data_IF_203395130411
#
_entry.id   IF_203395130411
#
_cell.length_a   1.000
_cell.length_b   1.000
_cell.length_c   1.000
_cell.angle_alpha   90.00
_cell.angle_beta   90.00
_cell.angle_gamma   90.00
#
_symmetry.space_group_name_H-M   'P 1'
#
loop_
_entity.id
_entity.type
_entity.pdbx_description
1 polymer ?
#
# COMPACT_ATOMS: atom_id res chain seq x y z
N UNK A 1 -16.65 12.04 12.09
CA UNK A 1 -18.14 11.58 12.46
C UNK A 1 -19.01 10.98 11.02
N UNK A 2 -18.73 11.74 10.14
CA UNK A 2 -19.51 10.92 9.31
C UNK A 2 -19.38 8.90 8.94
N UNK A 3 -17.83 8.27 9.21
CA UNK A 3 -17.94 7.49 9.12
C UNK A 3 -18.77 6.32 10.26
N UNK A 4 -19.12 7.00 11.36
CA UNK A 4 -19.66 6.59 12.32
C UNK A 4 -21.47 6.51 11.71
N UNK A 5 -21.70 7.40 11.23
CA UNK A 5 -23.28 7.66 10.72
C UNK A 5 -23.29 6.93 9.42
N UNK A 6 -22.37 6.54 8.40
CA UNK A 6 -22.33 5.69 7.46
C UNK A 6 -22.79 4.02 8.04
N UNK A 7 -21.70 3.86 8.75
CA UNK A 7 -21.85 2.17 9.44
C UNK A 7 -23.63 2.05 10.47
N UNK A 8 -24.11 3.34 10.76
CA UNK A 8 -25.69 2.99 11.48
C UNK A 8 -27.19 2.82 10.35
N UNK A 9 -27.14 3.43 9.38
CA UNK A 9 -27.75 3.75 8.39
C UNK A 9 -27.61 2.04 7.41
N UNK A 10 -26.68 1.78 7.56
CA UNK A 10 -26.24 0.56 6.41
C UNK A 10 -26.98 -0.84 7.27
N UNK A 11 -26.93 -0.68 8.89
CA UNK A 11 -27.37 -2.07 9.84
C UNK A 11 -28.60 -2.42 9.71
N UNK A 12 -29.30 -1.17 9.81
CA UNK A 12 -31.11 -1.12 9.69
C UNK A 12 -31.91 -1.88 8.55
N UNK A 13 -30.92 -2.02 7.37
CA UNK A 13 -31.05 -2.59 6.12
C UNK A 13 -31.47 -4.17 6.25
N UNK A 14 -30.41 -4.43 6.73
CA UNK A 14 -29.88 -6.09 7.19
C UNK A 14 -30.46 -6.61 8.23
N UNK A 15 -30.79 -5.67 9.50
CA UNK A 15 -32.59 -5.89 10.39
C UNK A 15 -33.16 -6.91 9.50
N UNK A 16 -33.72 -6.02 8.44
CA UNK A 16 -35.22 -6.07 7.86
C UNK A 16 -35.36 -7.79 7.29
N UNK A 17 -33.81 -8.42 6.98
CA UNK A 17 -33.97 -9.48 5.84
C UNK A 17 -34.13 -11.14 7.15
N UNK A 18 -33.71 -10.61 8.09
CA UNK A 18 -33.78 -11.50 9.11
C UNK A 18 -34.76 -12.23 9.67
N UNK A 19 -35.84 -11.65 9.09
CA UNK A 19 -37.82 -11.54 9.72
C UNK A 19 -38.55 -12.55 8.66
N UNK A 20 -38.20 -13.20 7.48
CA UNK A 20 -38.39 -14.26 7.01
C UNK A 20 -38.53 -15.41 7.36
N UNK A 21 -39.51 -16.04 8.41
CA UNK A 21 -39.54 -17.57 8.83
C UNK A 21 -39.77 -19.09 8.13
N UNK A 22 -39.30 -19.62 8.42
CA UNK A 22 -40.46 -21.05 8.67
C UNK A 22 -39.74 -22.26 9.78
N UNK A 23 -40.27 -23.38 10.04
CA UNK A 23 -40.12 -23.85 11.25
C UNK A 23 -39.24 -25.10 11.80
N UNK A 24 -39.36 -25.36 13.11
CA UNK A 24 -38.87 -26.52 12.99
C UNK A 24 -39.46 -27.73 12.97
N UNK A 25 -39.31 -29.37 13.33
CA UNK A 25 -40.22 -30.13 14.18
C UNK A 25 -38.99 -30.96 15.10
N UNK A 26 -39.57 -31.32 15.85
CA UNK A 26 -39.15 -32.52 16.94
C UNK A 26 -39.70 -33.68 17.20
N UNK A 27 -38.80 -34.54 16.68
CA UNK A 27 -38.89 -35.64 17.24
C UNK A 27 -37.85 -36.42 17.58
N UNK A 28 -36.93 -37.75 17.95
CA UNK A 28 -37.65 -38.38 18.92
C UNK A 28 -37.41 -39.74 18.66
N UNK A 29 -36.33 -40.44 19.44
CA UNK A 29 -36.58 -42.27 19.72
C UNK A 29 -34.80 -42.96 18.96
N UNK A 30 -34.29 -42.96 19.58
CA UNK A 30 -33.78 -44.50 20.27
C UNK A 30 -32.51 -45.23 19.10
N UNK A 31 -31.59 -45.23 20.02
CA UNK A 31 -30.64 -46.68 20.15
C UNK A 31 -30.20 -47.33 18.39
N UNK A 32 -28.88 -47.73 18.18
CA UNK A 32 -28.09 -48.82 18.22
C UNK A 32 -26.33 -48.99 17.94
N UNK A 33 -25.94 -49.96 18.20
CA UNK A 33 -24.46 -49.83 17.76
C UNK A 33 -24.11 -49.92 16.27
N UNK A 34 -22.50 -48.89 16.27
CA UNK A 34 -21.59 -50.33 15.79
C UNK A 34 -21.00 -50.13 14.42
N UNK A 35 -20.09 -50.26 13.77
CA UNK A 35 -19.52 -50.29 13.00
C UNK A 35 -18.94 -49.13 11.66
N UNK A 36 -17.85 -48.14 11.12
CA UNK A 36 -16.76 -48.76 9.97
C UNK A 36 -16.70 -48.33 9.18
N UNK A 37 -15.92 -47.22 8.58
CA UNK A 37 -15.12 -47.14 7.59
C UNK A 37 -15.83 -46.28 6.37
N UNK A 38 -15.72 -45.43 6.16
CA UNK A 38 -14.95 -44.41 3.97
C UNK A 38 -16.08 -44.06 3.65
N UNK A 39 -16.05 -42.54 3.86
CA UNK A 39 -15.46 -41.49 1.98
C UNK A 39 -16.80 -41.85 1.58
N UNK A 40 -17.25 -40.20 0.44
CA UNK A 40 -18.87 -39.92 0.42
C UNK A 40 -19.26 -40.32 -1.03
N UNK A 41 -20.33 -39.75 -1.06
CA UNK A 41 -20.96 -40.42 -2.59
C UNK A 41 -20.81 -38.75 -3.53
N UNK A 42 -20.62 -39.47 -4.58
CA UNK A 42 -20.81 -38.35 -5.88
C UNK A 42 -22.10 -38.44 -5.80
N UNK A 43 -23.12 -37.59 -6.28
CA UNK A 43 -24.19 -37.45 -7.32
C UNK A 43 -24.03 -35.76 -7.65
N UNK A 44 -24.33 -35.88 -9.10
CA UNK A 44 -25.08 -35.61 -10.23
C UNK A 44 -26.13 -34.91 -10.20
N UNK A 45 -26.24 -33.81 -10.99
CA UNK A 45 -27.64 -33.35 -11.76
C UNK A 45 -26.89 -32.92 -13.10
N UNK A 46 -27.37 -33.76 -13.83
CA UNK A 46 -27.36 -32.79 -15.31
C UNK A 46 -28.70 -32.10 -15.39
N UNK A 47 -28.89 -31.46 -16.62
CA UNK A 47 -29.61 -31.11 -17.91
C UNK A 47 -30.08 -29.58 -17.57
N UNK A 48 -30.45 -29.33 -18.65
CA UNK A 48 -31.25 -27.89 -18.78
C UNK A 48 -30.54 -26.98 -18.71
N UNK A 49 -29.89 -25.76 -19.02
CA UNK A 49 -29.91 -24.89 -20.26
C UNK A 49 -28.53 -24.46 -21.28
N UNK A 50 -28.99 -25.42 -22.28
CA UNK A 50 -27.95 -24.72 -23.74
C UNK A 50 -28.83 -24.21 -24.73
N UNK A 51 -29.04 -23.20 -24.94
CA UNK A 51 -29.53 -22.22 -26.28
C UNK A 51 -29.90 -20.77 -26.04
N UNK A 52 -28.72 -19.96 -25.81
CA UNK A 52 -28.83 -18.50 -26.02
C UNK A 52 -27.58 -17.60 -26.57
N UNK A 53 -26.72 -17.43 -27.13
CA UNK A 53 -26.00 -16.44 -27.81
C UNK A 53 -25.27 -17.17 -28.42
N UNK A 54 -25.32 -17.46 -29.87
CA UNK A 54 -24.77 -17.72 -31.12
C UNK A 54 -25.49 -17.31 -32.27
N UNK A 55 -25.68 -15.60 -32.44
CA UNK A 55 -26.80 -14.86 -33.34
C UNK A 55 -26.45 -13.62 -33.25
N UNK A 56 -25.46 -12.81 -33.92
CA UNK A 56 -24.87 -11.37 -33.77
C UNK A 56 -23.75 -11.37 -34.55
N UNK A 57 -23.20 -12.05 -35.53
CA UNK A 57 -22.14 -11.32 -36.56
C UNK A 57 -23.01 -11.14 -37.94
N UNK A 58 -22.58 -10.13 -38.55
CA UNK A 58 -23.16 -10.27 -40.57
C UNK A 58 -24.38 -9.13 -39.97
N UNK A 59 -24.20 -7.96 -40.51
CA UNK A 59 -24.77 -7.38 -41.67
C UNK A 59 -24.12 -6.16 -42.07
N UNK A 60 -23.89 -5.22 -42.71
CA UNK A 60 -22.76 -4.57 -43.39
C UNK A 60 -21.19 -4.14 -43.28
N UNK A 61 -20.35 -4.27 -44.11
CA UNK A 61 -19.28 -4.07 -44.63
C UNK A 61 -19.18 -2.87 -44.57
N UNK A 62 -18.49 -2.45 -46.04
CA UNK A 62 -16.77 -1.38 -45.62
C UNK A 62 -16.74 -0.09 -46.67
N UNK A 63 -16.15 0.69 -45.96
CA UNK A 63 -15.58 2.22 -46.24
C UNK A 63 -14.41 2.63 -45.97
N UNK A 64 -13.64 2.74 -46.24
CA UNK A 64 -12.09 3.19 -45.91
C UNK A 64 -12.47 4.88 -46.17
N UNK A 65 -11.34 4.90 -45.34
CA UNK A 65 -10.09 6.47 -45.85
C UNK A 65 -9.37 6.80 -44.36
N UNK A 66 -8.24 6.74 -44.20
CA UNK A 66 -7.46 6.90 -43.54
C UNK A 66 -7.33 7.86 -42.56
N UNK A 67 -6.65 8.57 -41.66
CA UNK A 67 -5.83 9.49 -41.15
C UNK A 67 -4.85 8.98 -40.38
N UNK A 68 -3.37 9.59 -40.13
CA UNK A 68 -2.16 9.46 -39.29
C UNK A 68 -2.70 9.68 -37.57
N UNK A 69 -1.89 8.50 -37.16
CA UNK A 69 -1.75 8.70 -35.45
C UNK A 69 -0.30 8.72 -35.75
N UNK A 70 -0.12 10.25 -35.29
CA UNK A 70 1.17 10.22 -34.40
C UNK A 70 1.40 9.77 -33.24
N UNK A 71 2.66 9.29 -33.46
CA UNK A 71 3.44 8.82 -32.30
C UNK A 71 3.84 9.78 -31.26
N UNK A 72 3.64 9.64 -30.73
CA UNK A 72 4.54 11.30 -29.22
C UNK A 72 5.26 9.70 -28.14
N UNK A 73 6.59 9.32 -28.70
CA UNK A 73 7.23 8.57 -27.32
C UNK A 73 8.09 9.83 -27.06
N UNK A 74 8.01 10.23 -25.85
CA UNK A 74 8.25 11.22 -24.75
C UNK A 74 9.77 10.40 -23.87
N UNK A 75 10.74 10.05 -24.82
CA UNK A 75 12.04 10.03 -24.15
C UNK A 75 12.74 11.15 -23.49
N UNK A 76 12.34 10.73 -22.51
CA UNK A 76 13.56 11.71 -21.48
C UNK A 76 14.72 11.18 -21.46
N UNK A 77 15.69 12.01 -22.15
CA UNK A 77 16.78 11.58 -22.23
C UNK A 77 17.90 12.77 -21.76
N UNK A 78 18.27 12.59 -20.51
CA UNK A 78 19.40 13.41 -19.61
C UNK A 78 21.15 13.87 -20.38
N UNK A 79 20.72 14.96 -20.88
CA UNK A 79 22.34 15.47 -21.28
C UNK A 79 23.07 15.91 -20.01
N UNK A 80 24.41 15.01 -20.40
CA UNK A 80 25.51 15.58 -19.34
C UNK A 80 25.96 17.00 -19.91
N UNK A 81 26.54 17.95 -18.82
CA UNK A 81 27.22 19.09 -19.02
C UNK A 81 28.41 19.12 -19.57
N UNK A 82 28.70 19.67 -20.42
CA UNK A 82 29.95 19.73 -21.13
C UNK A 82 30.71 21.35 -21.07
N UNK A 83 31.61 21.57 -20.42
CA UNK A 83 32.12 23.34 -20.57
C UNK A 83 32.65 23.25 -22.15
N UNK A 84 32.33 24.46 -22.28
CA UNK A 84 32.48 25.26 -23.26
C UNK A 84 32.79 26.97 -23.11
N UNK A 85 34.14 27.32 -23.68
CA UNK A 85 34.81 28.66 -23.32
C UNK A 85 34.51 29.66 -23.69
N UNK A 86 33.91 30.45 -22.95
CA UNK A 86 34.16 32.02 -22.88
C UNK A 86 35.03 32.30 -23.82
N UNK A 87 34.69 32.78 -25.56
CA UNK A 87 35.07 33.91 -26.44
C UNK A 87 34.33 34.44 -27.30
N UNK A 88 33.84 36.05 -26.49
CA UNK A 88 33.97 37.33 -28.13
C UNK A 88 32.58 36.54 -28.96
N UNK A 89 31.86 37.86 -28.84
CA UNK A 89 31.53 38.61 -29.50
C UNK A 89 30.25 39.90 -29.11
N UNK A 90 30.90 41.33 -29.70
CA UNK A 90 29.87 42.40 -29.38
C UNK A 90 28.63 43.05 -30.00
N UNK A 91 28.19 43.54 -29.59
CA UNK A 91 26.79 43.90 -29.88
C UNK A 91 26.81 44.92 -31.82
N UNK A 92 26.49 44.98 -32.54
CA UNK A 92 25.39 45.99 -33.13
C UNK A 92 24.07 45.84 -33.48
N UNK A 93 22.99 47.02 -33.19
CA UNK A 93 22.35 47.10 -33.86
C UNK A 93 22.38 47.39 -35.17
N UNK A 94 21.32 47.33 -36.31
CA UNK A 94 20.41 48.66 -37.09
C UNK A 94 19.21 47.63 -37.47
N UNK A 95 18.16 48.60 -37.54
CA UNK A 95 17.21 48.41 -38.22
C UNK A 95 17.38 49.75 -39.83
N UNK A 96 16.73 49.77 -40.23
CA UNK A 96 14.96 50.06 -40.98
C UNK A 96 14.59 49.88 -41.75
N UNK A 97 13.33 50.19 -42.32
CA UNK A 97 12.18 50.04 -43.16
C UNK A 97 11.63 48.52 -43.66
N UNK A 98 10.29 49.00 -43.79
CA UNK A 98 9.22 49.40 -44.10
C UNK A 98 8.25 48.85 -45.15
N UNK A 99 7.47 48.14 -45.55
CA UNK A 99 6.96 48.32 -46.31
C UNK A 99 5.80 47.19 -46.28
N UNK A 100 4.41 47.67 -46.10
CA UNK A 100 3.02 46.59 -45.64
C UNK A 100 2.86 45.65 -47.23
N UNK A 101 2.33 44.21 -46.49
CA UNK A 101 2.06 43.22 -47.60
C UNK A 101 0.47 43.19 -47.13
N UNK A 102 -0.49 43.54 -47.74
CA UNK A 102 -1.85 43.17 -47.92
C UNK A 102 -2.07 41.84 -48.40
N UNK A 103 -2.48 40.99 -47.06
CA UNK A 103 -3.18 39.77 -47.59
C UNK A 103 -4.47 39.59 -48.02
N UNK A 104 -5.57 39.88 -48.77
CA UNK A 104 -7.00 39.64 -48.66
C UNK A 104 -7.09 38.14 -48.25
N UNK A 105 -7.93 37.51 -47.77
CA UNK A 105 -8.67 36.60 -47.62
C UNK A 105 -10.12 36.78 -47.11
N UNK A 106 -10.86 35.54 -48.29
CA UNK A 106 -12.71 36.51 -47.59
C UNK A 106 -13.00 35.71 -46.26
N UNK A 107 -13.45 36.70 -45.58
CA UNK A 107 -14.29 36.28 -44.01
C UNK A 107 -15.53 34.92 -45.12
N UNK A 108 -15.36 33.75 -44.48
CA UNK A 108 -16.53 33.07 -44.42
C UNK A 108 -17.65 33.33 -43.27
N UNK A 109 -18.56 33.84 -43.85
CA UNK A 109 -19.80 33.97 -42.47
C UNK A 109 -19.68 33.24 -41.40
N UNK A 110 -19.89 33.47 -40.45
CA UNK A 110 -20.02 33.05 -39.11
C UNK A 110 -21.52 32.38 -39.20
N UNK A 111 -21.04 30.90 -38.75
CA UNK A 111 -22.38 30.31 -38.24
C UNK A 111 -23.07 30.67 -36.85
N UNK A 112 -24.59 30.96 -37.12
CA UNK A 112 -25.63 31.46 -36.16
C UNK A 112 -25.31 30.84 -34.79
N UNK A 113 -25.36 31.81 -33.89
CA UNK A 113 -24.74 32.03 -32.77
C UNK A 113 -25.75 31.53 -31.41
N UNK A 114 -26.87 30.28 -31.87
CA UNK A 114 -27.84 30.18 -31.01
C UNK A 114 -27.72 28.60 -30.99
N UNK A 115 -27.09 27.65 -30.10
CA UNK A 115 -27.50 26.36 -30.00
C UNK A 115 -25.89 25.63 -29.76
N UNK A 116 -24.50 26.65 -29.42
CA UNK A 116 -23.41 25.78 -28.53
C UNK A 116 -24.07 25.10 -27.13
N UNK A 117 -25.27 24.06 -27.50
CA UNK A 117 -26.25 23.69 -26.65
C UNK A 117 -25.42 23.15 -25.63
N UNK A 118 -25.69 23.39 -24.06
CA UNK A 118 -25.32 22.94 -22.45
C UNK A 118 -25.10 21.61 -22.48
N UNK A 119 -25.20 20.45 -23.69
CA UNK A 119 -25.03 19.15 -23.78
C UNK A 119 -23.57 19.11 -23.84
N UNK A 120 -22.90 20.32 -24.85
CA UNK A 120 -21.45 19.92 -25.35
C UNK A 120 -20.58 20.19 -24.10
N UNK A 121 -20.32 21.43 -23.43
CA UNK A 121 -19.90 21.71 -22.16
C UNK A 121 -19.95 20.68 -21.30
N UNK A 122 -21.15 20.36 -20.92
CA UNK A 122 -21.59 18.94 -19.69
C UNK A 122 -20.75 17.90 -20.22
N UNK A 123 -20.47 17.57 -21.73
CA UNK A 123 -19.80 16.84 -22.15
C UNK A 123 -18.13 16.20 -22.03
N UNK A 124 -17.84 18.07 -22.43
CA UNK A 124 -16.24 17.96 -22.26
C UNK A 124 -15.74 18.43 -20.92
N UNK A 125 -16.83 18.47 -19.49
CA UNK A 125 -16.54 18.78 -18.54
C UNK A 125 -16.32 17.44 -17.28
N UNK A 126 -17.40 15.95 -18.21
CA UNK A 126 -17.49 14.86 -18.09
C UNK A 126 -16.21 14.57 -18.00
N UNK A 127 -15.57 14.52 -19.32
CA UNK A 127 -14.12 13.86 -19.89
C UNK A 127 -13.20 14.51 -19.53
N UNK A 128 -13.07 15.82 -18.92
CA UNK A 128 -12.22 16.54 -18.23
C UNK A 128 -11.40 15.98 -16.65
N UNK A 129 -13.41 15.67 -16.03
CA UNK A 129 -13.21 15.16 -14.54
C UNK A 129 -13.27 13.77 -14.69
N UNK A 130 -13.35 12.66 -15.77
CA UNK A 130 -13.02 11.60 -16.04
C UNK A 130 -11.68 11.06 -16.12
N UNK A 131 -10.52 12.24 -16.69
CA UNK A 131 -9.31 12.08 -17.28
C UNK A 131 -8.70 12.91 -15.52
N UNK A 132 -8.78 13.58 -14.98
CA UNK A 132 -8.82 14.13 -13.91
C UNK A 132 -8.87 12.48 -13.26
N UNK A 133 -9.79 12.48 -12.60
CA UNK A 133 -9.89 11.45 -11.30
C UNK A 133 -9.16 10.32 -11.98
N UNK A 134 -8.99 9.82 -13.78
CA UNK A 134 -7.87 8.67 -13.70
C UNK A 134 -6.70 8.51 -13.47
N UNK A 135 -6.56 10.45 -13.65
CA UNK A 135 -5.00 10.70 -13.46
C UNK A 135 -4.65 10.68 -11.53
N UNK A 136 -5.57 11.00 -10.99
CA UNK A 136 -5.74 10.58 -9.48
C UNK A 136 -5.64 9.28 -8.88
N UNK A 137 -6.63 8.76 -9.21
CA UNK A 137 -6.38 7.28 -8.97
C UNK A 137 -5.16 6.34 -9.68
N UNK A 138 -4.47 6.82 -10.51
CA UNK A 138 -3.08 6.29 -11.16
C UNK A 138 -1.88 6.79 -10.41
N UNK A 139 -2.11 7.69 -9.87
CA UNK A 139 -0.97 8.38 -9.06
C UNK A 139 -1.19 8.15 -7.61
N UNK A 140 -1.74 8.01 -7.46
CA UNK A 140 -2.64 7.56 -5.55
C UNK A 140 -2.87 6.33 -5.50
N UNK A 141 -2.45 5.24 -6.38
CA UNK A 141 -3.31 3.62 -6.12
C UNK A 141 -3.16 3.13 -5.08
N UNK A 142 -2.00 3.49 -4.41
CA UNK A 142 -2.13 2.56 -3.24
C UNK A 142 -3.03 2.99 -2.26
N UNK A 143 -3.10 4.30 -1.96
CA UNK A 143 -4.14 4.64 -0.67
C UNK A 143 -5.66 4.44 -0.89
N UNK A 144 -5.74 4.83 -2.88
CA UNK A 144 -6.97 4.57 -3.07
C UNK A 144 -7.43 3.16 -2.85
N UNK A 145 -6.65 1.84 -3.34
CA UNK A 145 -6.71 0.73 -2.88
C UNK A 145 -7.32 0.44 -1.71
N UNK A 146 -6.26 1.08 -0.59
CA UNK A 146 -6.70 0.14 0.88
C UNK A 146 -7.68 0.95 1.45
N UNK A 147 -7.95 2.49 1.06
CA UNK A 147 -9.42 3.17 1.25
C UNK A 147 -10.44 2.59 1.07
N UNK A 148 -10.38 1.93 -0.30
CA UNK A 148 -11.47 1.10 -0.71
C UNK A 148 -11.69 -0.25 -0.73
N UNK A 149 -10.92 -1.16 -0.50
CA UNK A 149 -10.41 -2.26 0.33
C UNK A 149 -11.39 -2.23 1.95
N UNK A 150 -11.21 -0.91 2.40
CA UNK A 150 -11.76 -1.20 3.95
C UNK A 150 -13.12 -0.92 3.69
N UNK A 151 -13.40 -0.02 2.83
CA UNK A 151 -14.90 0.76 2.81
C UNK A 151 -15.81 -0.41 2.38
N UNK A 152 -15.03 -1.15 1.61
CA UNK A 152 -15.77 -2.05 1.01
C UNK A 152 -16.25 -3.74 1.66
N UNK A 153 -14.99 -3.57 2.86
CA UNK A 153 -15.23 -4.76 4.11
C UNK A 153 -16.62 -4.05 4.95
N UNK A 154 -16.42 -3.21 5.31
CA UNK A 154 -17.73 -2.35 6.33
C UNK A 154 -18.94 -2.12 5.39
N UNK A 155 -19.01 -1.90 4.12
CA UNK A 155 -20.62 -1.65 3.70
C UNK A 155 -20.93 -3.12 3.20
N UNK A 156 -19.77 -4.33 2.52
CA UNK A 156 -20.18 -5.24 2.30
C UNK A 156 -19.32 -6.48 2.72
N UNK A 157 -19.77 -7.11 3.72
CA UNK A 157 -18.32 -7.77 4.35
C UNK A 157 -18.90 -9.38 4.17
N UNK A 158 -19.75 -9.74 3.33
CA UNK A 158 -19.90 -11.36 3.47
C UNK A 158 -18.84 -11.94 2.23
N UNK A 159 -18.33 -11.16 1.40
CA UNK A 159 -17.48 -11.80 0.16
C UNK A 159 -15.85 -11.80 1.17
N UNK A 160 -16.28 -10.95 1.67
CA UNK A 160 -14.17 -10.82 2.42
C UNK A 160 -14.26 -11.82 3.28
N UNK A 161 -15.48 -12.27 4.15
CA UNK A 161 -15.64 -13.13 5.34
C UNK A 161 -15.02 -14.40 4.78
N UNK A 162 -16.23 -14.33 3.68
CA UNK A 162 -16.11 -15.86 2.81
C UNK A 162 -14.42 -16.62 2.30
N UNK A 163 -14.25 -15.59 1.70
CA UNK A 163 -12.77 -15.31 1.63
C UNK A 163 -12.11 -16.10 2.79
N UNK A 164 -11.72 -15.28 3.33
CA UNK A 164 -11.13 -15.40 4.73
C UNK A 164 -11.36 -17.10 5.29
N UNK A 165 -12.67 -17.59 5.57
CA UNK A 165 -13.03 -18.69 5.68
C UNK A 165 -12.07 -20.10 4.95
N UNK A 166 -12.12 -19.77 4.00
CA UNK A 166 -11.32 -20.25 2.77
C UNK A 166 -9.63 -20.70 3.05
N UNK A 167 -9.27 -19.58 4.05
CA UNK A 167 -8.12 -19.64 4.12
C UNK A 167 -7.38 -18.68 3.27
N UNK A 168 -8.17 -17.53 2.31
CA UNK A 168 -7.31 -17.38 0.77
C UNK A 168 -5.84 -16.11 1.43
N UNK A 169 -6.48 -15.35 2.76
CA UNK A 169 -5.39 -14.91 3.21
C UNK A 169 -4.25 -15.04 3.66
N UNK A 170 -3.84 -16.56 3.46
CA UNK A 170 -2.34 -17.18 3.62
C UNK A 170 -1.82 -17.18 2.16
N UNK A 171 -2.60 -17.51 1.23
CA UNK A 171 -2.50 -17.44 -0.22
C UNK A 171 -1.94 -16.07 -0.65
N UNK A 172 -2.65 -14.89 -0.45
CA UNK A 172 -2.41 -13.78 -1.05
C UNK A 172 -1.02 -13.04 -0.17
N UNK A 173 -1.31 -13.36 1.15
CA UNK A 173 0.53 -13.05 1.97
C UNK A 173 1.79 -13.63 1.37
N UNK A 174 1.77 -15.19 0.89
CA UNK A 174 2.66 -15.76 0.29
C UNK A 174 3.25 -15.10 -0.98
N UNK A 175 1.79 -15.21 -1.72
CA UNK A 175 2.16 -14.67 -3.25
C UNK A 175 2.44 -13.31 -3.35
N UNK A 176 1.96 -12.62 -2.31
CA UNK A 176 2.74 -10.94 -1.97
C UNK A 176 4.44 -10.85 -1.96
N UNK A 177 4.93 -11.83 -1.00
CA UNK A 177 6.21 -12.25 -0.59
C UNK A 177 7.06 -12.38 -1.87
N UNK A 178 6.36 -13.16 -2.66
CA UNK A 178 7.08 -14.06 -3.95
C UNK A 178 7.09 -13.13 -5.25
N UNK A 179 5.70 -12.16 -5.24
CA UNK A 179 6.07 -11.19 -6.16
C UNK A 179 6.96 -10.13 -5.35
N UNK A 180 7.04 -9.98 -4.22
CA UNK A 180 8.24 -9.03 -3.99
C UNK A 180 9.47 -9.24 -4.13
N UNK A 181 9.85 -11.12 -4.01
CA UNK A 181 11.34 -11.23 -4.33
C UNK A 181 11.66 -11.16 -5.90
N UNK A 182 10.39 -11.66 -6.53
CA UNK A 182 10.29 -11.57 -8.50
C UNK A 182 11.05 -10.32 -8.58
N UNK A 183 10.01 -9.14 -7.86
CA UNK A 183 10.46 -7.61 -8.35
C UNK A 183 11.76 -6.99 -7.86
N UNK A 184 11.76 -7.51 -6.40
CA UNK A 184 13.14 -6.91 -6.10
C UNK A 184 14.61 -6.83 -6.75
N UNK A 185 14.80 -5.82 -7.36
CA UNK A 185 16.21 -5.78 -8.55
C UNK A 185 17.46 -5.42 -7.42
N UNK A 186 18.56 -6.70 -7.85
CA UNK A 186 19.92 -6.85 -7.09
C UNK A 186 20.74 -5.90 -7.13
N UNK A 187 20.71 -5.09 -7.83
CA UNK A 187 21.50 -3.47 -8.71
C UNK A 187 21.03 -2.47 -7.47
N UNK A 188 19.86 -2.51 -6.94
CA UNK A 188 19.38 -1.02 -6.05
C UNK A 188 19.88 -1.90 -4.65
N UNK A 189 20.12 -2.62 -4.16
CA UNK A 189 20.80 -2.56 -3.08
C UNK A 189 22.14 -2.84 -2.82
N UNK A 190 22.81 -3.09 -4.17
CA UNK A 190 24.32 -2.55 -3.82
C UNK A 190 24.71 -0.85 -3.65
N UNK A 191 23.63 -0.43 -3.80
CA UNK A 191 23.74 1.66 -3.41
C UNK A 191 23.47 1.52 -1.86
N UNK A 192 23.12 0.89 -1.73
CA UNK A 192 23.11 0.58 -0.12
C UNK A 192 23.94 0.61 0.85
N UNK A 193 25.01 -0.31 0.55
CA UNK A 193 26.26 -0.33 0.95
C UNK A 193 27.10 0.55 0.83
N UNK A 194 26.99 1.58 0.01
CA UNK A 194 28.30 2.93 0.25
C UNK A 194 27.50 3.63 1.46
N UNK A 195 26.10 3.05 2.12
CA UNK A 195 25.42 4.09 3.39
C UNK A 195 25.59 3.56 4.09
N UNK A 196 26.21 2.25 4.33
CA UNK A 196 25.98 1.31 5.30
C UNK A 196 26.19 2.05 6.65
N UNK A 197 26.59 3.20 7.69
CA UNK A 197 26.52 3.75 8.67
C UNK A 197 24.78 4.25 9.08
N UNK A 198 24.06 4.44 7.97
CA UNK A 198 22.55 5.29 8.00
C UNK A 198 21.84 3.75 8.28
N UNK A 199 22.32 2.94 6.98
CA UNK A 199 21.74 1.52 6.60
C UNK A 199 21.58 0.63 8.53
N UNK A 200 22.94 0.50 9.12
CA UNK A 200 23.15 -0.10 10.38
C UNK A 200 22.03 0.64 11.18
N UNK A 201 21.90 1.78 11.48
CA UNK A 201 21.02 2.74 12.33
C UNK A 201 19.58 2.27 11.64
N UNK A 202 19.09 2.36 10.83
CA UNK A 202 18.25 2.22 10.13
C UNK A 202 17.62 0.52 11.02
N UNK A 203 18.77 -0.16 10.39
CA UNK A 203 18.33 -1.87 10.65
C UNK A 203 18.36 -1.84 12.37
N UNK A 204 19.04 -0.97 13.35
CA UNK A 204 19.11 -1.17 14.71
C UNK A 204 17.43 -0.86 15.26
N UNK A 205 16.80 0.48 14.50
CA UNK A 205 15.71 1.27 14.59
C UNK A 205 14.53 0.10 14.49
N UNK A 206 14.45 -0.03 13.30
CA UNK A 206 13.56 -1.37 12.47
C UNK A 206 13.74 -2.77 13.42
N UNK A 207 14.40 -3.38 14.02
CA UNK A 207 14.75 -4.29 14.39
C UNK A 207 14.51 -4.51 15.79
N UNK A 208 15.04 -3.55 16.65
CA UNK A 208 15.39 -3.42 18.70
C UNK A 208 14.46 -2.33 19.01
N UNK A 209 14.93 -0.90 18.25
CA UNK A 209 14.29 0.37 18.81
C UNK A 209 12.59 0.10 18.57
N UNK A 210 12.00 0.13 17.91
CA UNK A 210 10.67 -0.06 17.42
C UNK A 210 10.14 -0.66 18.08
N UNK A 211 10.42 -2.08 18.16
CA UNK A 211 9.65 -3.78 19.01
C UNK A 211 9.41 -2.95 20.62
N UNK A 212 10.41 -2.11 21.19
CA UNK A 212 9.78 -1.96 22.31
C UNK A 212 9.49 -0.93 22.73
N UNK A 213 8.53 -0.15 22.01
CA UNK A 213 7.16 0.70 22.04
C UNK A 213 6.39 -0.20 22.45
N UNK A 214 5.98 -1.53 22.40
CA UNK A 214 4.96 -2.19 22.50
C UNK A 214 4.97 -2.49 24.13
N UNK A 215 5.84 -2.25 25.15
CA UNK A 215 6.13 -2.41 26.01
C UNK A 215 4.96 -0.89 26.76
N UNK A 216 5.22 0.29 26.29
CA UNK A 216 4.35 1.03 26.93
C UNK A 216 2.81 1.09 26.55
N UNK A 217 2.49 0.68 25.29
CA UNK A 217 1.28 0.39 24.52
C UNK A 217 0.65 -0.40 25.31
N UNK A 218 0.90 -1.73 25.68
CA UNK A 218 0.42 -3.10 26.62
C UNK A 218 -0.20 -2.42 27.89
N UNK A 219 0.59 -1.28 28.32
CA UNK A 219 -0.57 -0.39 29.51
C UNK A 219 -1.32 0.23 29.69
N UNK A 220 -1.25 0.22 28.27
CA UNK A 220 -2.66 1.46 27.50
C UNK A 220 -3.85 0.65 28.16
N UNK A 221 -4.94 1.42 28.93
CA UNK A 221 -6.48 0.79 29.38
C UNK A 221 -7.38 0.67 28.20
N UNK A 222 -7.07 -0.02 27.22
CA UNK A 222 -7.68 0.03 26.07
C UNK A 222 -8.42 -1.50 26.04
N UNK A 223 -9.93 -1.14 25.64
CA UNK A 223 -10.89 -2.07 26.22
C UNK A 223 -11.49 -2.05 24.60
N UNK A 224 -11.77 -3.63 24.01
CA UNK A 224 -11.33 -4.93 24.22
C UNK A 224 -9.60 -5.19 23.78
N UNK A 225 -8.83 -6.08 24.84
CA UNK A 225 -7.06 -5.58 25.26
C UNK A 225 -6.38 -6.02 23.70
N UNK A 226 -7.59 -6.78 22.85
CA UNK A 226 -6.98 -6.65 21.60
C UNK A 226 -6.65 -5.84 20.79
N UNK A 227 -7.52 -4.56 21.04
CA UNK A 227 -6.57 -3.63 20.30
C UNK A 227 -5.40 -3.33 20.92
N UNK A 228 -5.16 -2.91 22.17
CA UNK A 228 -3.78 -3.22 22.64
C UNK A 228 -2.55 -3.93 22.20
N UNK A 229 -3.07 -4.84 22.50
CA UNK A 229 -2.28 -6.67 21.55
C UNK A 229 -1.70 -5.95 20.49
N UNK A 230 -3.06 -5.74 19.68
CA UNK A 230 -2.87 -5.75 17.94
C UNK A 230 -1.44 -4.78 17.87
N UNK A 231 -1.15 -3.09 18.37
CA UNK A 231 -1.17 -2.32 18.05
C UNK A 231 0.63 -2.68 18.64
N UNK A 232 0.68 -3.41 19.91
CA UNK A 232 1.98 -3.99 20.42
C UNK A 232 2.16 -4.90 19.42
N UNK A 233 2.17 -5.70 18.69
CA UNK A 233 2.71 -6.72 17.48
C UNK A 233 2.63 -5.99 16.82
N UNK A 234 2.11 -4.60 15.80
CA UNK A 234 2.49 -4.05 14.99
C UNK A 234 3.50 -2.95 15.48
N UNK A 235 3.59 -2.98 16.34
CA UNK A 235 5.11 -1.85 17.11
C UNK A 235 6.51 -3.16 16.46
N UNK A 236 6.22 -4.55 16.91
CA UNK A 236 7.49 -5.19 16.55
C UNK A 236 7.32 -6.23 14.94
N UNK A 237 6.35 -5.42 14.07
CA UNK A 237 6.67 -6.00 13.05
C UNK A 237 7.91 -4.96 11.72
N UNK A 238 8.50 -5.75 11.11
CA UNK A 238 9.68 -4.44 10.04
C UNK A 238 8.75 -3.56 9.61
N UNK A 239 9.51 -2.67 8.63
CA UNK A 239 8.96 -2.08 7.51
C UNK A 239 8.46 -2.21 6.41
N UNK A 240 7.67 -1.78 5.63
CA UNK A 240 6.52 -1.53 5.15
C UNK A 240 7.67 -1.80 3.68
N UNK A 241 7.22 -2.75 2.94
CA UNK A 241 7.74 -3.38 1.30
C UNK A 241 7.12 -2.59 0.37
N UNK A 242 6.68 -1.53 0.66
CA UNK A 242 6.15 -0.74 -0.56
C UNK A 242 6.17 1.18 -0.28
N UNK A 243 5.16 1.64 0.85
CA UNK A 243 5.06 2.88 0.43
C UNK A 243 6.24 3.43 1.10
N UNK A 244 6.86 3.26 1.93
CA UNK A 244 8.61 3.71 2.55
C UNK A 244 9.29 3.78 1.35
N UNK A 245 9.93 3.20 0.63
CA UNK A 245 10.29 3.21 -0.41
C UNK A 245 9.84 4.04 -1.96
N UNK A 246 8.48 4.06 -1.75
CA UNK A 246 7.86 5.17 -2.58
C UNK A 246 7.61 6.66 -2.64
N UNK A 247 7.84 6.72 -1.07
CA UNK A 247 7.56 8.21 -0.19
C UNK A 247 9.61 8.15 -0.55
N UNK A 248 10.47 7.42 0.29
CA UNK A 248 11.52 7.86 -0.06
C UNK A 248 12.15 8.39 -1.86
N UNK A 249 11.39 7.60 -3.09
CA UNK A 249 11.79 8.10 -4.06
C UNK A 249 11.37 9.46 -4.34
N UNK A 250 9.93 9.93 -4.30
CA UNK A 250 9.23 10.94 -4.25
C UNK A 250 10.26 12.28 -3.61
N UNK A 251 10.67 11.98 -1.99
CA UNK A 251 11.29 12.80 -1.58
C UNK A 251 12.75 13.29 -1.96
N UNK A 252 13.13 12.39 -3.28
CA UNK A 252 14.29 12.81 -3.57
C UNK A 252 15.66 11.75 -2.83
N UNK A 253 15.02 11.05 -1.73
CA UNK A 253 16.28 10.99 -0.89
C UNK A 253 16.84 9.77 -1.77
N UNK A 254 17.89 8.96 -0.76
CA UNK A 254 18.16 7.42 -1.57
C UNK A 254 17.30 6.09 -1.62
N UNK A 255 17.13 6.19 -2.69
CA UNK A 255 16.15 4.96 -2.62
C UNK A 255 17.08 3.78 -2.49
N UNK A 256 18.15 3.90 -3.26
CA UNK A 256 19.32 2.31 -2.88
C UNK A 256 19.05 2.19 -1.23
N UNK A 257 19.22 2.58 -0.37
CA UNK A 257 19.51 2.66 1.06
C UNK A 257 18.30 2.31 1.39
N UNK A 258 17.10 2.93 1.17
CA UNK A 258 15.78 2.25 1.55
C UNK A 258 15.22 1.18 0.86
N UNK A 259 15.50 0.61 -0.15
CA UNK A 259 15.32 -0.99 -0.30
C UNK A 259 16.08 -1.68 0.17
N UNK A 260 17.62 -1.54 0.42
CA UNK A 260 17.91 -2.29 1.15
C UNK A 260 17.23 -2.68 2.68
N UNK A 261 17.05 -1.44 3.20
CA UNK A 261 16.84 -1.77 4.89
C UNK A 261 15.49 -2.05 4.25
N UNK A 262 14.91 -2.05 3.20
CA UNK A 262 13.20 -2.54 3.66
C UNK A 262 13.80 -3.80 3.41
N UNK A 263 14.54 -4.87 2.37
CA UNK A 263 14.89 -6.31 2.55
C UNK A 263 15.43 -6.70 3.46
N UNK A 264 16.40 -6.17 4.01
CA UNK A 264 17.11 -6.61 4.83
C UNK A 264 16.16 -6.79 6.78
N UNK A 265 15.70 -5.59 6.93
CA UNK A 265 14.62 -5.79 7.81
C UNK A 265 13.74 -6.69 7.69
N UNK A 266 12.88 -6.86 6.79
CA UNK A 266 12.29 -7.76 7.00
C UNK A 266 12.62 -9.18 6.49
N UNK A 267 13.71 -9.66 5.64
CA UNK A 267 14.50 -10.44 6.38
C UNK A 267 14.99 -11.47 7.89
N UNK A 268 15.59 -10.13 8.61
CA UNK A 268 16.03 -10.43 9.71
C UNK A 268 15.37 -10.48 10.63
N UNK A 269 13.61 -9.41 10.61
CA UNK A 269 12.62 -9.57 11.21
C UNK A 269 12.19 -10.85 11.66
N UNK A 270 12.00 -11.91 10.25
CA UNK A 270 11.35 -13.31 10.61
C UNK A 270 12.39 -14.07 11.43
N UNK A 271 13.72 -13.87 12.06
CA UNK A 271 14.36 -14.50 13.23
C UNK A 271 13.85 -13.29 14.13
N UNK A 272 13.78 -12.26 14.68
CA UNK A 272 13.98 -11.28 15.55
C UNK A 272 13.08 -11.34 16.32
N UNK A 273 11.41 -11.39 15.42
CA UNK A 273 9.88 -11.00 15.80
C UNK A 273 9.73 -12.07 16.35
N UNK A 274 9.96 -13.08 16.88
CA UNK A 274 9.03 -13.92 17.30
C UNK A 274 9.50 -14.37 18.64
N UNK A 275 10.97 -13.90 19.00
CA UNK A 275 11.47 -13.38 20.65
C UNK A 275 10.85 -12.33 20.98
N UNK A 276 11.10 -11.04 20.30
CA UNK A 276 10.34 -10.06 20.65
C UNK A 276 8.91 -9.83 21.33
N UNK A 277 7.70 -11.04 20.40
CA UNK A 277 6.51 -11.37 20.55
C UNK A 277 6.43 -11.81 21.48
N UNK A 278 7.29 -13.34 22.02
CA UNK A 278 7.38 -14.18 22.94
C UNK A 278 7.55 -13.15 24.48
N UNK A 279 8.75 -12.54 24.77
CA UNK A 279 9.49 -11.86 25.28
C UNK A 279 8.09 -10.34 26.18
N UNK A 280 8.09 -9.66 24.68
CA UNK A 280 7.64 -8.15 25.41
C UNK A 280 5.74 -8.86 25.29
N UNK A 281 5.05 -9.17 24.11
CA UNK A 281 3.65 -9.27 24.03
C UNK A 281 3.68 -10.59 24.85
N UNK A 282 3.62 -11.47 24.86
CA UNK A 282 2.84 -12.75 25.38
C UNK A 282 3.36 -12.90 26.94
N UNK A 283 4.85 -12.18 27.74
CA UNK A 283 4.61 -12.22 28.76
C UNK A 283 3.61 -10.69 29.57
N UNK A 284 3.77 -10.08 28.78
CA UNK A 284 3.14 -8.64 28.88
C UNK A 284 1.12 -8.92 29.44
N UNK A 285 1.02 -9.88 28.60
CA UNK A 285 -0.80 -10.37 28.81
C UNK A 285 -0.60 -11.69 29.41
N UNK A 286 0.48 -12.75 30.13
CA UNK A 286 0.37 -13.76 30.59
C UNK A 286 -0.05 -14.82 30.19
N UNK A 287 0.51 -14.80 28.47
CA UNK A 287 -0.08 -15.87 27.35
C UNK A 287 1.74 -16.43 26.54
N UNK A 288 1.55 -17.61 26.92
CA UNK A 288 3.44 -18.49 26.38
C UNK A 288 3.12 -18.83 25.24
N UNK A 289 3.85 -17.73 24.19
CA UNK A 289 3.68 -18.06 22.92
C UNK A 289 4.94 -18.99 22.46
N UNK A 290 5.09 -19.93 21.77
CA UNK A 290 6.77 -20.85 21.20
C UNK A 290 6.74 -20.15 20.38
N UNK A 291 8.18 -19.56 20.41
CA UNK A 291 9.17 -19.29 19.38
C UNK A 291 9.63 -19.64 18.48
N UNK A 292 9.69 -21.00 18.46
CA UNK A 292 10.18 -22.10 17.49
C UNK A 292 8.94 -22.31 16.34
N UNK A 293 8.03 -22.76 16.77
CA UNK A 293 6.75 -23.12 15.81
C UNK A 293 6.34 -21.26 15.40
N UNK A 294 6.36 -20.43 15.95
CA UNK A 294 6.38 -18.95 15.01
C UNK A 294 7.04 -18.55 14.26
N UNK A 295 9.07 -19.04 14.48
CA UNK A 295 9.24 -18.87 13.63
C UNK A 295 9.25 -19.66 12.71
N UNK A 296 9.20 -21.00 12.71
CA UNK A 296 9.10 -21.62 11.86
C UNK A 296 8.07 -21.79 10.69
N UNK A 297 7.03 -20.82 11.06
CA UNK A 297 5.58 -20.32 10.21
C UNK A 297 5.67 -19.25 9.59
N UNK A 298 6.30 -18.30 10.00
CA UNK A 298 7.26 -17.30 9.53
C UNK A 298 7.92 -17.27 8.07
N UNK A 299 9.11 -18.57 8.84
CA UNK A 299 9.85 -18.89 7.59
C UNK A 299 9.25 -19.08 6.33
N UNK A 300 8.20 -19.97 6.76
CA UNK A 300 7.00 -20.55 5.84
C UNK A 300 6.61 -19.99 5.01
N UNK A 301 5.74 -18.43 6.09
CA UNK A 301 4.52 -17.96 5.16
C UNK A 301 5.50 -16.32 4.25
N UNK A 302 6.51 -16.30 4.93
CA UNK A 302 7.15 -14.84 4.30
C UNK A 302 8.64 -14.97 3.60
N UNK A 303 9.57 -15.69 4.41
CA UNK A 303 11.04 -15.86 4.10
C UNK A 303 11.05 -16.71 2.61
N UNK A 304 10.55 -18.01 2.87
CA UNK A 304 10.63 -19.06 1.73
C UNK A 304 10.15 -18.46 0.50
N UNK A 305 9.19 -17.86 0.11
CA UNK A 305 8.76 -17.23 -0.65
C UNK A 305 9.43 -16.00 -1.72
N UNK A 306 9.30 -15.21 -0.12
CA UNK A 306 10.51 -13.98 -0.64
C UNK A 306 12.07 -14.49 -1.37
N UNK A 307 12.58 -15.73 -0.91
CA UNK A 307 13.70 -15.89 -1.37
C UNK A 307 13.61 -16.88 -2.83
N UNK A 308 12.12 -17.67 -2.31
CA UNK A 308 11.97 -18.21 -4.13
C UNK A 308 12.03 -17.19 -5.02
N UNK A 309 11.45 -16.15 -4.98
CA UNK A 309 11.17 -15.17 -5.90
C UNK A 309 12.40 -14.78 -5.77
N UNK A 310 13.32 -14.28 -5.04
CA UNK A 310 14.75 -13.78 -5.86
C UNK A 310 15.50 -14.69 -6.40
N UNK A 311 15.66 -16.55 -6.27
CA UNK A 311 16.31 -17.16 -7.14
C UNK A 311 15.39 -17.37 -8.20
N UNK A 312 14.60 -17.51 -8.41
CA UNK A 312 13.70 -17.26 -9.66
C UNK A 312 14.03 -16.36 -10.35
N UNK A 313 14.48 -14.94 -10.09
CA UNK A 313 14.65 -13.45 -10.95
C UNK A 313 16.25 -13.90 -11.30
N UNK A 314 16.64 -14.71 -10.30
CA UNK A 314 18.15 -14.64 -10.86
C UNK A 314 18.63 -15.31 -11.51
N UNK A 315 18.29 -16.53 -11.09
CA UNK A 315 18.28 -18.23 -12.41
C UNK A 315 17.96 -17.48 -14.04
N UNK A 316 16.66 -16.70 -13.80
CA UNK A 316 16.17 -16.37 -14.97
C UNK A 316 15.99 -15.58 -15.53
N UNK A 317 17.65 -14.37 -16.19
CA UNK A 317 18.09 -13.14 -16.53
C UNK A 317 16.54 -12.75 -17.65
N UNK A 318 15.92 -13.64 -18.47
CA UNK A 318 14.64 -12.48 -19.11
C UNK A 318 13.76 -12.74 -18.32
N UNK A 319 13.39 -13.26 -17.53
CA UNK A 319 12.39 -13.22 -16.64
C UNK A 319 12.39 -11.80 -15.67
N UNK A 320 13.55 -12.00 -15.21
CA UNK A 320 14.25 -10.53 -14.40
C UNK A 320 13.81 -9.36 -15.15
N UNK A 321 13.90 -8.96 -16.94
CA UNK A 321 13.93 -8.27 -17.71
C UNK A 321 12.48 -8.29 -18.02
N UNK A 322 11.56 -9.02 -17.65
CA UNK A 322 10.11 -9.12 -17.84
C UNK A 322 9.36 -8.21 -16.71
N UNK A 323 9.77 -8.80 -15.58
CA UNK A 323 9.57 -8.16 -14.78
C UNK A 323 10.20 -6.60 -14.64
N UNK A 324 11.29 -5.99 -14.88
CA UNK A 324 11.32 -4.74 -15.11
C UNK A 324 10.82 -3.88 -16.31
N UNK A 325 10.57 -4.80 -17.21
CA UNK A 325 9.33 -4.33 -18.35
C UNK A 325 8.22 -4.18 -17.97
N UNK A 326 7.45 -4.78 -16.99
CA UNK A 326 6.42 -4.69 -16.54
C UNK A 326 6.09 -4.38 -15.02
N UNK A 327 6.57 -3.71 -14.56
CA UNK A 327 7.15 -2.99 -13.38
C UNK A 327 5.66 -2.43 -12.92
N UNK A 328 5.47 -1.54 -13.76
CA UNK A 328 4.17 -0.97 -13.54
C UNK A 328 2.57 -1.78 -13.35
N UNK A 329 2.69 -2.62 -13.72
CA UNK A 329 1.59 -3.50 -13.64
C UNK A 329 2.06 -4.70 -12.60
N UNK A 330 3.36 -5.20 -11.90
CA UNK A 330 3.04 -6.06 -11.32
C UNK A 330 3.07 -4.97 -10.26
N UNK A 331 3.45 -3.47 -9.92
CA UNK A 331 3.23 -3.11 -8.89
C UNK A 331 1.56 -2.87 -8.47
N UNK A 332 0.73 -2.57 -9.29
CA UNK A 332 -0.52 -2.59 -9.61
C UNK A 332 -1.24 -4.03 -8.85
N UNK A 333 -0.19 -5.10 -9.19
CA UNK A 333 -1.03 -6.57 -8.37
C UNK A 333 -0.44 -6.44 -7.30
N UNK A 334 0.73 -6.33 -7.01
CA UNK A 334 1.11 -6.26 -5.68
C UNK A 334 0.47 -5.43 -4.43
N UNK A 335 0.14 -3.98 -5.06
CA UNK A 335 -0.81 -3.04 -4.56
C UNK A 335 -2.32 -3.77 -4.19
N UNK A 336 -2.83 -4.46 -5.01
CA UNK A 336 -4.07 -5.18 -4.75
C UNK A 336 -4.08 -6.11 -4.21
N UNK A 337 -2.96 -7.20 -4.28
CA UNK A 337 -2.81 -8.08 -3.21
C UNK A 337 -2.54 -7.67 -1.85
N UNK A 338 -2.12 -6.63 -1.53
CA UNK A 338 -1.73 -5.60 -0.32
C UNK A 338 -2.84 -5.46 0.33
N UNK A 339 -3.85 -4.67 -0.48
CA UNK A 339 -5.44 -4.65 -0.02
C UNK A 339 -6.33 -5.39 0.39
N UNK A 340 -6.31 -7.01 -0.19
CA UNK A 340 -7.10 -7.63 -0.41
C UNK A 340 -7.19 -8.19 1.02
N UNK A 341 -5.78 -8.26 1.98
CA UNK A 341 -5.79 -8.78 3.34
C UNK A 341 -6.62 -7.63 4.25
N UNK A 342 -5.83 -6.67 4.44
CA UNK A 342 -6.89 -5.30 5.59
C UNK A 342 -8.18 -5.07 4.84
N UNK A 343 -9.15 -6.03 3.52
CA UNK A 343 -10.38 -5.87 3.28
C UNK A 343 -11.06 -7.19 3.94
N UNK A 344 -10.35 -8.43 4.03
CA UNK A 344 -11.14 -9.78 4.27
C UNK A 344 -10.84 -9.29 5.90
N UNK A 345 -9.91 -9.15 6.67
CA UNK A 345 -10.32 -8.56 8.10
C UNK A 345 -10.62 -7.61 8.58
N UNK A 346 -10.91 -6.27 7.60
CA UNK A 346 -12.33 -5.50 7.99
C UNK A 346 -13.64 -6.11 7.72
N UNK A 347 -13.71 -7.06 6.93
CA UNK A 347 -14.97 -7.75 7.30
C UNK A 347 -15.60 -8.92 7.63
N UNK A 348 -14.09 -9.56 8.65
CA UNK A 348 -14.69 -9.82 9.41
C UNK A 348 -14.52 -9.40 10.97
N UNK A 349 -13.69 -7.82 11.61
CA UNK A 349 -14.26 -7.40 12.13
C UNK A 349 -15.60 -6.72 12.66
N UNK A 350 -16.09 -6.53 11.53
CA UNK A 350 -17.67 -5.68 11.03
C UNK A 350 -18.80 -5.42 12.24
N UNK A 351 -18.90 -7.27 12.62
CA UNK A 351 -19.91 -7.15 13.30
C UNK A 351 -19.35 -7.12 14.77
N UNK A 352 -18.33 -6.76 14.99
CA UNK A 352 -17.61 -6.82 16.35
C UNK A 352 -17.59 -5.47 16.84
N UNK A 353 -17.22 -4.59 15.54
CA UNK A 353 -17.47 -3.18 15.69
C UNK A 353 -18.33 -2.10 16.42
N UNK A 354 -19.44 -2.84 16.72
CA UNK A 354 -20.66 -2.46 17.17
C UNK A 354 -20.47 -2.74 18.61
N UNK A 355 -19.52 -3.65 19.72
CA UNK A 355 -19.32 -3.83 21.02
C UNK A 355 -18.32 -3.24 21.33
N UNK A 356 -17.27 -2.63 20.48
CA UNK A 356 -16.42 -2.06 20.83
C UNK A 356 -16.45 -0.40 21.56
N UNK A 357 -16.28 0.27 22.38
CA UNK A 357 -16.49 1.46 22.87
C UNK A 357 -15.82 2.37 21.82
N UNK A 358 -16.88 3.38 21.39
CA UNK A 358 -16.20 4.34 20.46
C UNK A 358 -14.91 5.24 20.87
N UNK A 359 -14.62 5.44 22.18
CA UNK A 359 -13.99 6.13 22.57
C UNK A 359 -12.69 4.86 23.01
N UNK A 360 -12.56 3.74 23.38
CA UNK A 360 -11.83 2.62 23.21
C UNK A 360 -11.05 2.95 21.86
N UNK A 361 -12.11 2.35 20.48
CA UNK A 361 -11.87 2.76 19.25
C UNK A 361 -10.82 3.96 18.76
N UNK A 362 -11.28 4.71 19.43
CA UNK A 362 -10.94 6.78 19.02
C UNK A 362 -9.23 6.45 19.47
N UNK A 363 -9.11 5.76 21.02
CA UNK A 363 -7.92 5.54 21.71
C UNK A 363 -6.80 4.88 21.37
N UNK A 364 -7.29 3.47 20.57
CA UNK A 364 -6.52 2.55 19.97
C UNK A 364 -6.22 3.59 18.44
N UNK A 365 -6.88 4.18 17.29
CA UNK A 365 -6.53 4.99 16.38
C UNK A 365 -5.68 5.82 16.99
N UNK A 366 -6.00 6.93 18.09
CA UNK A 366 -5.21 7.75 18.21
C UNK A 366 -3.50 7.16 18.71
N UNK A 367 -3.77 5.89 19.62
CA UNK A 367 -2.53 5.56 20.01
C UNK A 367 -1.65 4.88 19.06
N UNK A 368 -2.24 4.42 17.58
CA UNK A 368 -1.71 3.57 16.47
C UNK A 368 -0.56 5.21 16.33
N UNK A 369 -1.50 6.16 15.56
CA UNK A 369 -0.95 7.46 15.23
C UNK A 369 -0.02 8.40 16.15
N UNK A 370 -0.04 8.00 17.53
CA UNK A 370 1.10 8.80 18.15
C UNK A 370 2.25 7.74 17.99
N UNK A 371 2.30 6.59 18.09
CA UNK A 371 3.41 5.55 17.78
C UNK A 371 4.39 5.75 16.79
N UNK A 372 3.31 6.15 15.87
CA UNK A 372 4.43 6.81 14.20
C UNK A 372 5.00 8.01 14.37
N UNK A 373 4.60 8.78 14.98
CA UNK A 373 4.81 10.20 14.98
C UNK A 373 5.84 10.37 16.48
N UNK A 374 5.89 9.23 17.26
CA UNK A 374 6.93 9.23 18.18
C UNK A 374 8.32 8.28 17.58
N UNK A 375 8.04 7.32 16.59
CA UNK A 375 9.13 6.67 15.98
C UNK A 375 9.60 7.86 14.93
N UNK A 376 8.84 8.88 14.41
CA UNK A 376 9.59 10.00 13.58
C UNK A 376 10.29 10.64 14.31
N UNK A 377 9.69 11.35 15.83
CA UNK A 377 10.74 12.08 16.43
C UNK A 377 11.97 11.22 16.99
N UNK A 378 11.48 10.20 17.20
CA UNK A 378 12.80 9.60 17.84
C UNK A 378 13.68 9.20 17.16
N UNK A 379 13.67 8.65 15.58
CA UNK A 379 14.90 8.36 14.95
C UNK A 379 15.23 9.78 14.34
N UNK A 380 14.79 11.18 14.55
CA UNK A 380 14.84 12.32 13.73
C UNK A 380 15.84 12.36 15.30
N UNK A 381 15.83 12.45 16.18
CA UNK A 381 16.84 12.62 17.47
C UNK A 381 17.86 12.07 17.35
N UNK A 382 17.83 10.49 17.81
CA UNK A 382 18.61 10.09 17.57
C UNK A 382 19.77 9.63 16.44
N UNK A 383 19.35 10.17 15.12
CA UNK A 383 20.39 10.18 13.96
C UNK A 383 20.98 11.09 14.16
N UNK A 384 20.90 12.23 15.25
CA UNK A 384 21.87 13.14 15.10
C UNK A 384 22.77 12.60 16.21
N UNK A 385 22.49 11.90 17.06
CA UNK A 385 23.81 11.77 17.95
C UNK A 385 24.40 10.60 17.46
N UNK A 386 24.09 9.55 16.41
CA UNK A 386 24.69 8.76 15.39
C UNK A 386 25.91 8.78 14.48
N UNK A 387 27.19 8.57 14.91
CA UNK A 387 28.39 8.85 14.00
C UNK A 387 27.93 8.87 12.27
N UNK A 388 26.90 9.51 11.95
CA UNK A 388 26.95 9.37 10.31
C UNK A 388 27.79 10.42 10.17
N UNK A 389 28.48 9.71 8.65
CA UNK A 389 29.61 10.90 7.84
C UNK A 389 29.41 12.39 8.00
N UNK A 390 27.79 12.31 7.42
CA UNK A 390 26.94 13.33 7.70
C UNK A 390 26.40 14.10 8.69
N UNK A 391 26.86 13.92 9.89
CA UNK A 391 26.48 14.40 11.32
C UNK A 391 26.62 16.29 11.74
N UNK A 392 27.09 16.81 10.14
CA UNK A 392 27.04 18.58 10.35
C UNK A 392 26.22 19.12 9.68
N UNK A 393 25.23 18.49 8.91
CA UNK A 393 24.15 18.99 7.81
C UNK A 393 22.79 18.40 8.60
N UNK A 394 21.96 19.20 8.84
CA UNK A 394 20.54 19.01 9.40
C UNK A 394 19.72 17.21 8.57
N UNK A 395 19.49 16.76 9.45
CA UNK A 395 18.67 15.38 9.21
C UNK A 395 17.76 15.52 8.31
N UNK A 396 17.13 16.57 8.33
CA UNK A 396 16.44 17.14 7.01
C UNK A 396 16.89 17.37 5.74
N UNK A 397 18.17 17.50 5.72
CA UNK A 397 18.95 17.89 4.17
C UNK A 397 19.68 17.21 3.55
N UNK A 398 20.26 15.82 4.49
CA UNK A 398 20.87 14.69 4.30
C UNK A 398 20.17 13.71 3.41
N UNK A 399 20.14 13.45 1.96
CA UNK A 399 19.73 11.96 1.40
C UNK A 399 19.75 10.88 1.96
N UNK A 400 20.41 10.66 2.62
CA UNK A 400 20.22 9.20 3.37
C UNK A 400 19.18 9.43 4.59
N UNK A 401 19.35 10.35 5.68
CA UNK A 401 19.07 10.69 6.64
C UNK A 401 17.66 10.93 6.23
N UNK A 402 16.48 11.62 5.24
CA UNK A 402 15.41 11.19 4.99
C UNK A 402 15.06 9.72 4.43
N UNK A 403 16.06 9.26 3.76
CA UNK A 403 15.68 7.68 3.37
C UNK A 403 15.40 6.86 4.89
N UNK A 404 16.52 6.85 5.66
CA UNK A 404 16.22 6.41 6.65
C UNK A 404 15.15 6.37 7.91
N UNK A 405 14.90 7.59 7.80
CA UNK A 405 13.73 8.10 8.35
C UNK A 405 12.37 7.64 8.33
N UNK A 406 12.33 7.84 7.00
CA UNK A 406 10.50 7.06 6.63
C UNK A 406 10.99 5.59 6.91
N UNK A 407 11.62 5.03 6.15
CA UNK A 407 11.66 3.59 6.31
C UNK A 407 11.34 3.02 7.48
N UNK A 408 12.43 3.51 8.34
CA UNK A 408 12.55 3.18 9.87
C UNK A 408 11.83 3.42 10.99
N UNK A 409 11.05 4.67 10.45
CA UNK A 409 9.68 4.83 11.40
C UNK A 409 7.95 4.33 10.54
N UNK A 410 8.12 3.59 9.39
CA UNK A 410 7.35 2.79 8.76
C UNK A 410 7.12 1.63 9.61
N UNK A 411 5.88 1.18 9.91
CA UNK A 411 5.26 -0.22 10.28
C UNK A 411 4.67 -1.16 8.83
N UNK A 412 4.44 -2.51 8.88
CA UNK A 412 4.09 -3.71 7.49
C UNK A 412 2.63 -3.99 7.63
N UNK A 413 1.63 -3.51 7.93
CA UNK A 413 0.49 -4.18 8.38
C UNK A 413 0.28 -5.70 7.69
N UNK A 414 0.96 -5.97 6.41
CA UNK A 414 0.96 -7.47 5.96
C UNK A 414 1.68 -8.58 6.35
N UNK A 415 3.15 -8.04 7.23
CA UNK A 415 3.92 -8.47 8.20
C UNK A 415 2.50 -8.79 9.24
N UNK A 416 2.29 -7.57 9.92
CA UNK A 416 1.17 -7.86 11.45
C UNK A 416 -0.24 -9.05 11.21
N UNK A 417 -0.55 -8.97 9.68
CA UNK A 417 -1.67 -9.67 9.39
C UNK A 417 -1.04 -11.24 8.94
N UNK A 418 -0.11 -11.30 9.20
CA UNK A 418 1.05 -12.90 8.20
C UNK A 418 0.91 -13.36 10.22
N UNK A 419 1.57 -12.37 11.06
CA UNK A 419 1.90 -13.03 12.14
C UNK A 419 0.56 -13.13 13.01
N UNK A 420 -0.29 -12.63 13.08
CA UNK A 420 -1.65 -12.63 13.56
C UNK A 420 -2.15 -13.96 13.18
N UNK A 421 -2.65 -14.17 12.12
CA UNK A 421 -3.06 -15.12 11.65
C UNK A 421 -2.02 -16.50 11.69
N UNK A 422 -0.94 -16.23 12.02
CA UNK A 422 -0.13 -17.62 12.15
C UNK A 422 -0.15 -17.77 14.21
N UNK A 423 -0.68 -16.80 15.03
CA UNK A 423 -0.87 -16.75 16.11
C UNK A 423 -2.35 -17.48 16.57
N UNK A 424 -3.19 -17.99 15.79
CA UNK A 424 -4.06 -18.68 15.37
C UNK A 424 -5.18 -18.20 17.14
N UNK A 425 -5.67 -16.95 17.05
CA UNK A 425 -6.02 -16.72 18.00
C UNK A 425 -5.68 -16.79 19.15
N UNK A 426 -4.49 -17.01 19.76
CA UNK A 426 -3.98 -16.97 21.00
C UNK A 426 -4.12 -15.49 21.85
N UNK A 427 -4.16 -14.15 20.96
CA UNK A 427 -4.66 -13.39 21.32
C UNK A 427 -6.10 -13.00 20.92
N UNK A 428 -7.05 -13.57 20.99
CA UNK A 428 -8.38 -13.57 21.03
C UNK A 428 -8.81 -13.06 19.67
N UNK A 429 -9.34 -12.43 18.73
CA UNK A 429 -10.14 -12.12 17.70
C UNK A 429 -8.98 -11.52 16.58
N UNK A 430 -8.73 -12.31 15.19
CA UNK A 430 -7.97 -11.73 14.57
C UNK A 430 -8.49 -10.37 13.82
N UNK A 431 -9.36 -9.93 13.68
CA UNK A 431 -10.10 -8.87 13.19
C UNK A 431 -10.08 -7.57 14.25
N UNK A 432 -10.10 -7.70 15.71
CA UNK A 432 -10.10 -6.90 16.24
C UNK A 432 -8.61 -6.28 16.94
N UNK A 433 -7.68 -7.65 16.91
CA UNK A 433 -6.16 -7.35 16.55
C UNK A 433 -5.47 -6.40 15.63
N UNK A 434 -6.44 -6.78 14.64
CA UNK A 434 -5.88 -5.96 12.91
C UNK A 434 -6.63 -4.57 12.99
N UNK A 435 -7.28 -4.00 13.68
CA UNK A 435 -8.28 -2.78 13.67
C UNK A 435 -7.69 -2.08 13.59
N UNK A 436 -6.79 -1.68 14.74
CA UNK A 436 -5.81 -0.63 14.75
C UNK A 436 -5.01 -0.08 14.01
N UNK A 437 -4.22 -1.42 13.91
CA UNK A 437 -2.96 -1.92 12.84
C UNK A 437 -2.98 -0.96 11.50
N UNK A 438 -4.64 -1.39 10.65
CA UNK A 438 -4.83 -1.10 9.57
C UNK A 438 -5.16 0.74 9.73
N UNK A 439 -5.88 1.07 11.00
CA UNK A 439 -5.99 2.63 10.61
C UNK A 439 -4.56 2.86 10.76
N UNK A 440 -3.58 2.81 12.19
CA UNK A 440 -2.06 3.23 12.11
C UNK A 440 -1.19 3.65 10.97
N UNK A 441 -1.51 2.15 9.99
CA UNK A 441 -1.09 2.28 8.24
C UNK A 441 -1.24 3.46 7.66
N UNK A 442 -2.59 3.45 7.79
CA UNK A 442 -3.12 5.04 6.70
C UNK A 442 -2.83 6.26 7.06
N UNK A 443 -2.84 6.29 8.69
CA UNK A 443 -2.63 7.62 9.17
C UNK A 443 -1.23 8.08 8.93
N UNK A 444 0.04 6.75 9.17
CA UNK A 444 1.00 6.58 9.49
C UNK A 444 1.60 7.39 7.39
N UNK A 445 0.89 6.78 6.36
CA UNK A 445 1.38 6.92 4.71
C UNK A 445 0.30 8.21 4.56
N UNK A 446 -0.52 8.89 5.17
CA UNK A 446 -0.66 10.40 4.88
C UNK A 446 0.34 11.51 6.07
N UNK A 447 0.78 10.70 7.07
CA UNK A 447 1.90 11.69 8.11
C UNK A 447 2.69 12.01 7.08
N UNK A 448 3.47 10.84 6.58
CA UNK A 448 4.63 11.00 5.80
C UNK A 448 4.57 11.59 4.67
N UNK A 449 3.27 11.32 3.83
CA UNK A 449 3.27 11.87 2.27
C UNK A 449 2.97 13.55 2.73
N UNK A 450 2.59 14.21 3.94
CA UNK A 450 2.73 15.39 4.27
C UNK A 450 3.93 15.91 4.47
N UNK A 451 4.53 15.22 5.59
CA UNK A 451 6.10 15.40 5.84
C UNK A 451 7.06 15.21 4.41
N UNK A 452 6.91 14.37 3.58
CA UNK A 452 7.39 14.44 2.30
C UNK A 452 7.27 15.71 1.60
N UNK A 453 6.20 16.47 1.23
CA UNK A 453 5.54 17.52 1.24
C UNK A 453 6.08 18.56 1.19
N UNK A 454 6.36 18.93 2.73
CA UNK A 454 7.01 19.86 2.97
C UNK A 454 8.87 19.96 3.01
N UNK A 455 9.08 18.84 3.11
CA UNK A 455 10.65 18.61 2.52
C UNK A 455 10.84 19.21 1.09
N UNK A 456 9.96 18.86 0.39
CA UNK A 456 9.62 19.33 -1.36
C UNK A 456 9.30 20.81 -1.59
N UNK A 457 8.43 21.73 -0.91
CA UNK A 457 8.44 22.42 -0.78
C UNK A 457 9.70 23.58 0.13
N UNK A 458 10.24 23.05 0.83
CA UNK A 458 11.73 23.52 1.24
C UNK A 458 12.82 23.77 0.31
N UNK A 459 12.70 22.58 -0.50
CA UNK A 459 13.69 22.62 -1.25
C UNK A 459 13.52 23.50 -2.14
N UNK A 460 12.40 23.14 -3.00
CA UNK A 460 11.97 24.57 -3.78
C UNK A 460 12.01 26.00 -3.61
N UNK A 461 11.71 26.45 -2.19
CA UNK A 461 12.05 27.83 -1.79
C UNK A 461 13.75 28.35 -1.50
N UNK A 462 14.76 27.24 -1.41
CA UNK A 462 15.90 27.11 -1.32
C UNK A 462 16.82 27.73 -2.63
N UNK A 463 16.42 26.70 -3.70
CA UNK A 463 16.54 26.87 -4.85
C UNK A 463 16.26 28.29 -5.19
N UNK A 464 14.94 28.58 -5.49
CA UNK A 464 14.62 29.79 -5.42
C UNK A 464 15.43 30.90 -4.71
N UNK A 465 15.60 31.03 -3.83
CA UNK A 465 16.56 31.95 -3.20
C UNK A 465 18.19 31.89 -3.47
N UNK A 466 17.94 30.81 -3.80
CA UNK A 466 19.52 30.60 -4.28
C UNK A 466 19.88 31.42 -5.93
N UNK A 467 18.66 31.16 -6.70
CA UNK A 467 18.64 32.16 -7.68
C UNK A 467 18.24 33.42 -7.78
N UNK A 468 18.02 34.29 -6.71
CA UNK A 468 17.69 35.89 -6.65
C UNK A 468 19.03 35.93 -5.79
N UNK A 469 19.95 35.13 -4.85
CA UNK A 469 21.40 35.87 -5.05
C UNK A 469 22.05 36.24 -5.84
N UNK A 470 22.55 35.31 -6.95
CA UNK A 470 23.14 35.09 -8.06
C UNK A 470 22.48 35.99 -9.12
#
# INVERSE_FOLDING_TARGET
MEVVLLVSSACSVDQHMRCLKFPTPLCGLSSIRGLGCWKPPHCFLTHSFSNAKRRLSKECGPLLVGRQQRHWTGRYQYRPVQAADDSNFSTNNTAPDGNFLQINSPFPAGPDSQNVSEVDIRKEDKVHLFQALTQFVDSNFLPVALLGAMLLGLTWPAPGQALHRMGISKWVTTTFFLLFGLTSGSKDVEKAASAWPAGLFGMISILLLTPLAAIPILWLPITPRELATGLAIFASVPTTLSSGVALTQIAGANIGLALGLTVFSNLFSVVTMPFFLTGIVGQGIGVSIPPGPLLKSLIQTLLLPLILGKIVRETFPDLGKLMDSKRKYLSKITTLLMSLVPWMQMSNSRCMLHQIGPLDLFISIAAGSILHIVYLIGNSGLMKVWPLPSAKQDVFEDFNSRAVLIVSSEKSIIVAVAVIDRLGGVFGNAGLLLLPCIAAQLIQVTIDSALVSTWLQRDAGKKLGSYATQ
#
